data_IF_036372653798
#
_entry.id   IF_036372653798
#
_cell.length_a   1.000
_cell.length_b   1.000
_cell.length_c   1.000
_cell.angle_alpha   90.00
_cell.angle_beta   90.00
_cell.angle_gamma   90.00
#
_symmetry.space_group_name_H-M   'P 1'
#
loop_
_entity.id
_entity.type
_entity.pdbx_description
1 polymer ?
#
# COMPACT_ATOMS: atom_id res chain seq x y z
N UNK A 1 -39.20 23.99 34.34
CA UNK A 1 -37.98 23.61 34.23
C UNK A 1 -37.00 23.71 35.60
N UNK A 2 -37.37 23.27 36.68
CA UNK A 2 -36.40 23.08 37.94
C UNK A 2 -35.23 23.13 37.77
N UNK A 3 -34.40 24.43 38.70
CA UNK A 3 -32.63 24.96 38.08
C UNK A 3 -32.23 23.38 38.28
N UNK A 4 -32.40 22.45 38.55
CA UNK A 4 -31.59 21.07 38.58
C UNK A 4 -31.60 20.09 37.39
N UNK A 5 -33.37 20.28 36.66
CA UNK A 5 -33.03 19.87 35.82
C UNK A 5 -32.33 20.42 34.62
N UNK A 6 -32.38 21.22 34.30
CA UNK A 6 -31.15 21.95 33.72
C UNK A 6 -30.23 22.09 33.68
N UNK A 7 -29.36 21.78 35.06
CA UNK A 7 -28.26 21.32 35.32
C UNK A 7 -27.64 19.72 34.78
N UNK A 8 -28.29 19.03 34.72
CA UNK A 8 -28.44 17.73 34.48
C UNK A 8 -28.19 17.71 32.56
N UNK A 9 -29.49 18.40 32.25
CA UNK A 9 -29.46 18.67 30.70
C UNK A 9 -28.13 19.08 30.01
N UNK A 10 -27.98 20.11 30.77
CA UNK A 10 -26.26 20.98 30.24
C UNK A 10 -25.35 19.92 30.10
N UNK A 11 -25.07 19.06 32.04
CA UNK A 11 -24.16 18.42 31.83
C UNK A 11 -24.44 16.78 30.68
N UNK A 12 -25.08 16.58 30.31
CA UNK A 12 -25.90 15.61 29.65
C UNK A 12 -25.01 15.98 27.73
N UNK A 13 -26.14 17.29 27.65
CA UNK A 13 -25.45 17.74 26.73
C UNK A 13 -23.85 18.06 25.83
N UNK A 14 -22.98 18.38 27.33
CA UNK A 14 -21.89 18.53 27.67
C UNK A 14 -20.92 17.34 26.88
N UNK A 15 -21.24 16.23 27.84
CA UNK A 15 -20.94 14.82 27.39
C UNK A 15 -21.44 14.62 26.26
N UNK A 16 -22.23 14.43 26.01
CA UNK A 16 -22.78 13.95 24.48
C UNK A 16 -21.73 14.68 23.19
N UNK A 17 -21.78 16.30 23.52
CA UNK A 17 -21.13 17.06 22.70
C UNK A 17 -19.56 16.88 22.64
N UNK A 18 -18.38 16.55 23.97
CA UNK A 18 -17.68 15.41 23.93
C UNK A 18 -17.22 14.25 23.17
N UNK A 19 -17.81 13.07 23.21
CA UNK A 19 -18.39 11.99 22.97
C UNK A 19 -18.12 12.22 21.28
N UNK A 20 -19.16 13.31 20.66
CA UNK A 20 -19.34 13.32 19.26
C UNK A 20 -17.47 14.26 19.00
N UNK A 21 -17.31 15.04 18.89
CA UNK A 21 -16.01 15.50 18.81
C UNK A 21 -15.03 14.31 19.04
N UNK A 22 -14.70 13.57 19.99
CA UNK A 22 -13.57 12.76 19.74
C UNK A 22 -14.12 11.63 18.97
N UNK A 23 -15.22 11.21 18.74
CA UNK A 23 -15.88 10.35 17.56
C UNK A 23 -15.08 11.17 16.39
N UNK A 24 -15.61 12.12 15.96
CA UNK A 24 -15.15 12.95 14.67
C UNK A 24 -13.62 12.53 14.38
N UNK A 25 -12.84 13.21 15.81
CA UNK A 25 -10.85 13.23 15.60
C UNK A 25 -10.65 11.73 15.40
N UNK A 26 -11.81 10.42 15.90
CA UNK A 26 -11.00 9.60 15.96
C UNK A 26 -11.02 8.96 14.52
N UNK A 27 -12.14 9.15 14.04
CA UNK A 27 -12.53 8.79 12.22
C UNK A 27 -11.87 9.38 11.49
N UNK A 28 -11.11 11.01 11.63
CA UNK A 28 -10.57 11.46 10.85
C UNK A 28 -9.13 10.89 10.74
N UNK A 29 -8.23 10.40 12.28
CA UNK A 29 -7.64 10.02 12.24
C UNK A 29 -6.90 8.65 11.71
N UNK A 30 -8.30 7.42 11.23
CA UNK A 30 -8.22 6.31 10.99
C UNK A 30 -8.45 6.60 9.55
N UNK A 31 -9.00 7.27 9.43
CA UNK A 31 -8.91 7.59 7.76
C UNK A 31 -7.81 8.10 7.02
N UNK A 32 -6.49 8.43 7.64
CA UNK A 32 -5.23 8.83 7.23
C UNK A 32 -4.53 7.64 7.20
N UNK A 33 -4.55 6.93 8.06
CA UNK A 33 -4.08 5.82 8.23
C UNK A 33 -4.03 4.56 7.23
N UNK A 34 -5.36 4.80 6.66
CA UNK A 34 -5.84 3.53 5.95
C UNK A 34 -5.17 3.81 4.20
N UNK A 35 -3.71 3.10 4.56
CA UNK A 35 -2.75 2.85 3.09
C UNK A 35 -3.68 1.86 2.04
N UNK A 36 -4.12 2.42 1.21
CA UNK A 36 -4.85 1.68 0.02
C UNK A 36 -3.96 0.50 -0.78
N UNK A 37 -3.97 -0.30 -1.00
CA UNK A 37 -3.16 -1.34 -1.67
C UNK A 37 -3.65 -1.63 -3.32
N UNK A 38 -2.87 -0.99 -4.11
CA UNK A 38 -2.94 -0.88 -5.75
C UNK A 38 -2.12 -1.91 -6.39
N UNK A 39 -2.62 -2.72 -7.46
CA UNK A 39 -2.20 -3.28 -8.16
C UNK A 39 -1.09 -2.36 -9.59
N UNK A 40 -0.11 -3.13 -10.40
CA UNK A 40 -0.09 -2.05 -11.74
C UNK A 40 -1.48 -2.06 -12.80
N UNK A 41 -2.42 -3.25 -12.51
CA UNK A 41 -3.52 -2.58 -13.61
C UNK A 41 -4.41 -1.83 -13.20
N UNK A 42 -4.47 -1.89 -11.69
CA UNK A 42 -5.44 -0.68 -11.24
C UNK A 42 -4.67 0.51 -11.25
N UNK A 43 -3.61 1.05 -11.41
CA UNK A 43 -2.57 2.35 -11.86
C UNK A 43 -3.02 2.30 -12.88
N UNK A 44 -3.04 1.26 -13.84
CA UNK A 44 -2.99 1.89 -15.52
C UNK A 44 -4.60 2.32 -15.89
N UNK A 45 -5.63 1.94 -15.07
CA UNK A 45 -6.90 2.28 -15.12
C UNK A 45 -7.14 3.66 -14.53
N UNK A 46 -5.96 4.60 -13.71
CA UNK A 46 -6.18 5.47 -12.80
C UNK A 46 -6.85 5.76 -11.79
N UNK A 47 -6.77 4.13 -11.54
CA UNK A 47 -7.64 4.18 -10.05
C UNK A 47 -6.65 3.90 -9.06
N UNK A 48 -6.32 5.36 -8.61
CA UNK A 48 -5.34 5.82 -7.27
C UNK A 48 -5.37 7.19 -6.75
N UNK A 49 -5.53 6.89 -5.46
CA UNK A 49 -5.84 8.20 -4.45
C UNK A 49 -4.41 9.17 -5.13
N UNK A 50 -5.13 10.65 -5.51
CA UNK A 50 -4.23 11.72 -5.72
C UNK A 50 -3.87 12.30 -4.63
N UNK A 51 -2.13 12.54 -4.69
CA UNK A 51 -1.77 13.04 -3.50
C UNK A 51 -1.38 12.76 -2.24
N UNK A 52 -1.63 11.44 -2.16
CA UNK A 52 -1.81 10.64 -1.26
C UNK A 52 -0.69 9.17 -1.41
N UNK A 53 -0.05 8.85 -0.34
CA UNK A 53 0.68 7.55 -0.20
C UNK A 53 -0.27 6.65 -0.38
N UNK A 54 0.06 5.63 -1.29
CA UNK A 54 -0.53 3.93 -1.01
C UNK A 54 0.32 3.13 -1.36
N UNK A 55 -0.05 2.01 -1.18
CA UNK A 55 0.84 0.50 -1.29
C UNK A 55 0.85 0.31 -2.47
N UNK A 56 1.89 -0.20 -3.82
CA UNK A 56 1.82 -0.87 -4.81
C UNK A 56 2.29 -2.03 -4.46
N UNK A 57 1.61 -3.04 -4.91
CA UNK A 57 2.19 -4.95 -5.03
C UNK A 57 2.24 -5.41 -6.24
N UNK A 58 3.16 -5.89 -6.65
CA UNK A 58 3.29 -6.85 -7.98
C UNK A 58 4.69 -7.28 -7.73
N UNK A 59 5.34 -8.02 -8.61
CA UNK A 59 6.51 -8.42 -8.82
C UNK A 59 7.59 -7.60 -9.57
N UNK A 60 8.70 -7.60 -9.22
CA UNK A 60 9.63 -6.84 -9.90
C UNK A 60 10.06 -7.38 -10.91
N UNK A 61 9.80 -6.92 -12.13
CA UNK A 61 9.90 -7.05 -13.81
C UNK A 61 11.33 -7.39 -13.95
N UNK A 62 11.52 -8.92 -14.43
CA UNK A 62 13.07 -9.28 -15.14
C UNK A 62 13.57 -8.32 -16.19
N UNK A 63 15.05 -7.51 -15.40
CA UNK A 63 15.72 -6.66 -16.78
C UNK A 63 15.40 -5.38 -16.48
N UNK A 64 14.61 -4.97 -15.21
CA UNK A 64 14.11 -3.67 -15.16
C UNK A 64 14.93 -2.81 -14.23
N UNK A 65 16.08 -3.36 -13.29
CA UNK A 65 16.34 -2.78 -12.62
C UNK A 65 17.46 -2.26 -13.04
N UNK A 66 17.33 -0.74 -12.81
CA UNK A 66 18.21 0.39 -13.04
C UNK A 66 18.58 0.67 -11.95
N UNK A 67 20.48 0.86 -11.94
CA UNK A 67 20.94 2.00 -10.71
C UNK A 67 21.58 3.06 -11.71
N UNK A 68 21.01 4.03 -11.00
CA UNK A 68 21.84 5.56 -11.90
C UNK A 68 23.39 5.65 -10.97
N UNK A 69 23.94 5.70 -12.09
CA UNK A 69 25.54 6.06 -11.82
C UNK A 69 25.41 7.71 -10.42
N UNK A 70 26.72 7.03 -9.69
CA UNK A 70 26.53 8.00 -8.93
C UNK A 70 25.72 8.38 -7.78
N UNK A 71 24.20 7.90 -7.61
CA UNK A 71 23.33 8.25 -6.67
C UNK A 71 22.76 6.30 -6.22
N UNK A 72 21.84 6.44 -5.31
CA UNK A 72 21.35 5.61 -4.72
C UNK A 72 19.80 5.35 -5.07
N UNK A 73 19.69 6.30 -6.25
CA UNK A 73 18.11 6.47 -7.14
C UNK A 73 18.71 4.76 -7.97
N UNK A 74 17.71 3.62 -7.72
CA UNK A 74 17.53 3.26 -8.58
C UNK A 74 16.34 3.17 -9.00
N UNK A 75 15.47 2.51 -10.01
CA UNK A 75 14.68 2.19 -11.24
C UNK A 75 14.12 0.73 -11.35
N UNK A 76 12.95 0.56 -11.12
CA UNK A 76 12.67 -0.56 -11.65
C UNK A 76 10.85 -1.08 -12.07
N UNK A 77 10.84 -1.75 -12.93
CA UNK A 77 9.11 -1.98 -13.22
C UNK A 77 8.66 -3.34 -11.95
N UNK A 78 7.36 -3.00 -11.94
CA UNK A 78 6.63 -3.78 -10.79
C UNK A 78 5.85 -3.98 -12.02
N UNK A 79 5.32 -5.58 -12.02
CA UNK A 79 3.81 -5.49 -12.87
C UNK A 79 3.45 -6.88 -11.87
N UNK A 80 2.32 -6.68 -12.43
CA UNK A 80 1.02 -8.08 -12.15
C UNK A 80 0.59 -8.72 -13.40
N UNK A 81 1.78 -8.66 -14.33
CA UNK A 81 1.31 -9.37 -15.97
C UNK A 81 0.71 -9.15 -16.67
N UNK A 82 -0.35 -7.76 -15.98
CA UNK A 82 -1.59 -7.05 -16.96
C UNK A 82 -0.89 -5.97 -16.94
N UNK A 83 -0.25 -4.83 -16.20
CA UNK A 83 0.05 -4.04 -16.37
C UNK A 83 1.72 -3.80 -15.91
N UNK A 84 2.28 -2.62 -16.32
CA UNK A 84 3.77 -2.21 -15.43
C UNK A 84 3.87 -0.67 -14.91
N UNK A 85 3.96 -0.90 -14.20
CA UNK A 85 4.28 0.67 -13.46
C UNK A 85 6.04 0.40 -12.92
N UNK A 86 6.63 1.94 -13.65
CA UNK A 86 7.59 2.59 -12.91
C UNK A 86 8.08 2.84 -12.04
N UNK A 87 8.89 2.72 -11.26
CA UNK A 87 8.94 2.89 -9.83
C UNK A 87 10.61 3.51 -9.51
N UNK A 88 10.56 4.72 -9.33
CA UNK A 88 11.93 5.06 -8.51
C UNK A 88 12.14 5.23 -7.43
N UNK A 89 12.95 4.85 -6.28
CA UNK A 89 13.61 4.55 -5.35
C UNK A 89 14.89 5.29 -4.96
N UNK A 90 14.88 5.85 -3.81
CA UNK A 90 16.32 6.68 -3.10
C UNK A 90 16.04 5.94 -1.91
N UNK A 91 17.43 5.33 -1.71
CA UNK A 91 17.97 4.63 -0.75
C UNK A 91 18.48 3.00 -1.04
N UNK A 92 18.64 2.37 0.22
CA UNK A 92 19.24 1.44 0.22
C UNK A 92 18.38 0.13 -0.04
N UNK A 93 18.10 -0.67 -1.39
CA UNK A 93 17.27 -1.82 -1.50
C UNK A 93 17.43 -3.14 -0.15
N UNK A 94 16.37 -3.12 0.14
CA UNK A 94 16.12 -5.01 1.32
C UNK A 94 17.38 -5.78 0.43
N UNK A 95 17.75 -6.88 1.03
CA UNK A 95 19.10 -7.73 1.11
C UNK A 95 17.99 -8.43 0.37
N UNK A 96 17.09 -8.86 0.70
CA UNK A 96 16.07 -9.85 0.16
C UNK A 96 15.16 -9.69 -1.65
N UNK A 97 15.66 -8.14 -1.89
CA UNK A 97 15.16 -7.17 -3.28
C UNK A 97 15.75 -8.30 -4.42
N UNK A 98 15.15 -8.75 -5.08
CA UNK A 98 15.71 -8.59 -6.71
C UNK A 98 14.73 -9.00 -7.33
N UNK A 99 15.01 -9.01 -8.70
CA UNK A 99 13.97 -9.08 -9.88
C UNK A 99 13.00 -10.59 -9.83
N UNK A 100 12.11 -10.68 -10.29
CA UNK A 100 11.17 -11.70 -10.06
C UNK A 100 10.96 -12.02 -9.31
N UNK A 101 10.64 -11.04 -7.88
CA UNK A 101 9.97 -11.59 -6.67
C UNK A 101 9.13 -10.45 -6.39
N UNK A 102 8.38 -10.63 -5.47
CA UNK A 102 7.22 -9.82 -5.00
C UNK A 102 7.83 -8.93 -3.67
N UNK A 103 7.07 -7.32 -4.54
CA UNK A 103 7.85 -6.52 -3.93
C UNK A 103 6.05 -5.31 -3.37
N UNK A 104 6.33 -5.02 -2.15
CA UNK A 104 5.22 -3.91 -1.44
C UNK A 104 5.86 -2.12 -1.42
N UNK A 105 5.70 -1.38 -2.70
CA UNK A 105 6.35 -0.36 -2.45
C UNK A 105 5.43 0.94 -1.70
N UNK A 106 5.70 1.85 -0.99
CA UNK A 106 4.88 2.89 -0.49
C UNK A 106 5.44 3.98 -0.83
N UNK A 107 4.60 4.41 -1.02
CA UNK A 107 5.08 5.68 -2.17
C UNK A 107 3.68 6.73 -2.76
N UNK A 108 3.59 7.46 -3.55
CA UNK A 108 2.68 8.21 -4.77
C UNK A 108 3.15 8.32 -6.15
N UNK A 109 2.27 8.63 -6.80
CA UNK A 109 2.28 9.03 -8.18
C UNK A 109 2.89 9.98 -8.80
N UNK A 110 4.24 10.75 -8.71
CA UNK A 110 4.66 11.78 -9.68
C UNK A 110 4.27 12.00 -10.75
N UNK A 111 3.81 10.85 -11.53
CA UNK A 111 2.76 11.61 -12.67
C UNK A 111 2.17 9.90 -13.16
N UNK A 112 1.25 9.46 -14.33
CA UNK A 112 0.53 8.93 -14.44
C UNK A 112 1.36 7.77 -14.83
N UNK A 113 2.76 7.32 -15.03
CA UNK A 113 3.80 6.77 -15.36
C UNK A 113 4.66 6.39 -14.52
N UNK A 114 4.89 7.47 -12.99
CA UNK A 114 6.22 7.07 -12.52
C UNK A 114 5.80 6.89 -10.98
N UNK A 115 5.99 6.01 -10.66
CA UNK A 115 5.84 5.68 -9.16
C UNK A 115 6.87 6.33 -8.41
N UNK A 116 7.09 7.47 -7.55
CA UNK A 116 7.84 7.38 -6.31
C UNK A 116 7.84 6.71 -4.99
N UNK A 117 8.60 5.83 -4.74
CA UNK A 117 8.83 4.92 -3.44
C UNK A 117 9.28 5.69 -2.46
N UNK A 118 8.94 5.69 -1.26
CA UNK A 118 9.99 5.94 -0.22
C UNK A 118 10.14 5.12 1.04
N UNK A 119 9.37 4.12 0.50
CA UNK A 119 9.87 2.60 1.14
C UNK A 119 9.43 1.62 -0.05
N UNK A 120 10.55 0.48 0.15
CA UNK A 120 10.46 -0.58 -0.34
C UNK A 120 10.51 -1.72 0.24
N UNK A 121 9.52 -2.75 -0.02
CA UNK A 121 9.52 -4.33 1.18
C UNK A 121 9.67 -5.18 0.34
N UNK A 122 10.68 -5.81 0.22
CA UNK A 122 10.13 -7.25 -0.37
C UNK A 122 10.17 -8.33 0.11
N UNK A 123 9.15 -9.35 -0.35
CA UNK A 123 8.54 -10.48 0.30
C UNK A 123 9.42 -11.60 -0.04
N UNK A 124 10.08 -12.15 1.14
CA UNK A 124 10.41 -13.63 1.65
C UNK A 124 9.54 -14.52 1.28
N UNK A 125 8.96 -14.75 0.40
CA UNK A 125 7.95 -16.38 0.65
C UNK A 125 8.71 -17.50 -0.48
N UNK A 126 9.98 -18.20 -0.10
CA UNK A 126 10.67 -19.05 -0.76
C UNK A 126 9.54 -20.33 -0.08
N UNK A 127 8.60 -20.22 0.38
CA UNK A 127 7.87 -21.29 0.10
C UNK A 127 5.67 -20.68 -0.15
N UNK A 128 5.78 -19.77 -0.33
CA UNK A 128 4.76 -19.15 -0.86
C UNK A 128 4.36 -20.33 -2.48
N UNK A 129 3.74 -20.89 -2.47
CA UNK A 129 2.86 -21.90 -3.81
C UNK A 129 1.80 -21.28 -3.66
N UNK A 130 1.31 -20.54 -4.56
CA UNK A 130 -0.06 -20.44 -4.78
C UNK A 130 -0.97 -21.81 -4.81
N UNK A 131 -1.96 -21.60 -3.97
CA UNK A 131 -2.50 -22.65 -4.05
C UNK A 131 -3.03 -23.05 -5.63
N UNK A 132 -3.53 -22.76 -6.13
CA UNK A 132 -3.63 -22.71 -7.63
C UNK A 132 -2.34 -23.92 -7.90
N UNK A 133 -1.02 -23.50 -8.06
CA UNK A 133 -0.31 -24.06 -8.56
C UNK A 133 0.23 -25.50 -7.45
N UNK A 134 -0.37 -25.46 -6.34
CA UNK A 134 -0.49 -26.74 -5.30
C UNK A 134 -0.98 -27.87 -5.62
N UNK A 135 -2.65 -27.37 -6.23
CA UNK A 135 -3.33 -28.26 -6.68
C UNK A 135 -2.80 -29.46 -7.78
N UNK A 136 -2.00 -28.62 -9.04
CA UNK A 136 -1.55 -28.72 -10.25
C UNK A 136 -0.18 -29.98 -9.89
N UNK A 137 0.53 -29.38 -8.86
CA UNK A 137 1.25 -30.47 -8.41
C UNK A 137 1.25 -31.76 -7.82
N UNK A 138 -0.03 -31.85 -6.64
CA UNK A 138 -1.18 -32.74 -6.02
C UNK A 138 -1.30 -33.67 -7.24
N UNK A 139 -2.04 -33.29 -8.18
CA UNK A 139 -2.60 -34.07 -9.86
C UNK A 139 -1.70 -34.39 -10.37
N UNK A 140 -0.23 -34.21 -10.68
CA UNK A 140 0.55 -34.85 -10.98
C UNK A 140 1.34 -36.17 -10.25
N UNK A 141 1.15 -36.17 -9.16
CA UNK A 141 2.15 -36.38 -8.54
C UNK A 141 1.06 -38.39 -8.22
N UNK A 142 0.07 -38.06 -7.96
CA UNK A 142 -0.96 -39.48 -8.54
C UNK A 142 -0.90 -40.46 -9.63
N UNK A 143 -0.64 -39.47 -10.69
CA UNK A 143 -0.35 -40.32 -12.17
C UNK A 143 0.56 -40.85 -12.02
#
# INVERSE_FOLDING_TARGET
MTPTRKKRLILISMVVLGVAVATAIFLTAFKDNIMFFKSPTEISQNDFPENRNFRLGGMVKEGSLQRLDNSLKVLFSVTDYGADVQVEYEGILPDLFREGQGVVAIGYMKNDQLFVAEEVLAKHDENYMPPEVADILQTEAEQ
#
